data_IF_246307396916
#
_entry.id   IF_246307396916
#
_cell.length_a   1.000
_cell.length_b   1.000
_cell.length_c   1.000
_cell.angle_alpha   90.00
_cell.angle_beta   90.00
_cell.angle_gamma   90.00
#
_symmetry.space_group_name_H-M   'P 1'
#
loop_
_entity.id
_entity.type
_entity.pdbx_description
1 polymer ?
#
# COMPACT_ATOMS: atom_id res chain seq x y z
N UNK A 1 13.80 -1.46 3.38
CA UNK A 1 13.04 -2.39 3.89
C UNK A 1 13.61 -4.00 3.25
N UNK A 2 13.28 -4.62 4.29
CA UNK A 2 14.08 -6.00 3.90
C UNK A 2 13.13 -6.98 3.16
N UNK A 3 13.85 -7.60 1.91
CA UNK A 3 12.59 -8.87 0.95
C UNK A 3 12.12 -9.80 1.45
N UNK A 4 12.81 -10.50 2.87
CA UNK A 4 12.37 -11.31 3.57
C UNK A 4 11.13 -10.97 4.95
N UNK A 5 11.66 -9.61 5.49
CA UNK A 5 10.10 -9.30 5.82
C UNK A 5 9.13 -8.73 5.37
N UNK A 6 8.97 -8.68 4.24
CA UNK A 6 8.07 -8.20 3.06
C UNK A 6 7.05 -9.78 2.83
N UNK A 7 8.23 -10.71 2.29
CA UNK A 7 7.69 -12.06 2.40
C UNK A 7 7.11 -12.81 3.29
N UNK A 8 7.46 -12.73 4.88
CA UNK A 8 7.27 -12.66 6.11
C UNK A 8 5.85 -12.09 5.95
N UNK A 9 5.38 -11.08 6.17
CA UNK A 9 4.12 -10.56 6.13
C UNK A 9 3.15 -11.06 5.45
N UNK A 10 3.72 -11.19 3.78
CA UNK A 10 2.60 -11.64 2.83
C UNK A 10 2.30 -12.94 3.05
N UNK A 11 3.07 -13.54 3.52
CA UNK A 11 2.71 -15.26 3.89
C UNK A 11 1.62 -15.45 5.09
N UNK A 12 2.43 -14.21 6.05
CA UNK A 12 1.31 -14.37 7.28
C UNK A 12 -0.28 -13.61 7.12
N UNK A 13 -0.42 -12.84 6.08
CA UNK A 13 -1.74 -12.45 5.47
C UNK A 13 -2.10 -13.17 4.78
N UNK A 14 -1.48 -14.58 4.12
CA UNK A 14 -1.83 -15.14 3.67
C UNK A 14 -2.49 -16.69 4.37
N UNK A 15 -1.86 -16.69 5.30
CA UNK A 15 -2.18 -17.77 6.77
C UNK A 15 -3.45 -17.32 7.43
N UNK A 16 -3.33 -15.87 7.80
CA UNK A 16 -4.42 -15.20 8.32
C UNK A 16 -5.75 -15.43 7.40
N UNK A 17 -5.44 -15.09 6.12
CA UNK A 17 -6.95 -15.00 5.47
C UNK A 17 -7.90 -16.57 5.70
N UNK A 18 -6.49 -17.74 5.61
CA UNK A 18 -7.02 -19.15 5.29
C UNK A 18 -7.81 -19.25 6.53
N UNK A 19 -7.22 -19.13 7.62
CA UNK A 19 -7.86 -19.33 8.74
C UNK A 19 -8.94 -18.61 9.61
N UNK A 20 -8.87 -17.65 9.11
CA UNK A 20 -10.16 -16.42 9.30
C UNK A 20 -11.37 -16.81 9.14
N UNK A 21 -11.37 -16.98 7.34
CA UNK A 21 -12.37 -17.62 6.70
C UNK A 21 -13.16 -18.46 7.16
N UNK A 22 -13.07 -19.71 7.82
CA UNK A 22 -13.85 -20.79 8.98
C UNK A 22 -14.45 -20.30 9.99
N UNK A 23 -13.66 -19.16 10.90
CA UNK A 23 -13.77 -18.87 11.87
C UNK A 23 -14.93 -18.07 11.51
N UNK A 24 -14.82 -16.97 11.06
CA UNK A 24 -16.15 -16.22 10.23
C UNK A 24 -17.73 -17.01 9.47
N UNK A 25 -17.09 -18.26 8.92
CA UNK A 25 -18.64 -18.78 8.70
C UNK A 25 -19.30 -19.59 10.01
N UNK A 26 -18.82 -20.20 11.02
CA UNK A 26 -18.87 -20.41 12.29
C UNK A 26 -19.50 -19.89 12.77
N UNK A 27 -19.15 -18.62 13.12
CA UNK A 27 -19.58 -17.52 13.51
C UNK A 27 -20.86 -17.13 12.91
N UNK A 28 -21.09 -16.90 11.88
CA UNK A 28 -22.34 -16.50 10.84
C UNK A 28 -23.13 -17.38 11.05
N UNK A 29 -23.17 -18.91 11.02
CA UNK A 29 -24.09 -19.82 10.68
C UNK A 29 -24.50 -20.22 12.44
N UNK A 30 -23.61 -19.38 13.47
CA UNK A 30 -24.01 -19.51 14.91
C UNK A 30 -24.91 -18.45 15.41
N UNK A 31 -24.87 -17.10 14.42
CA UNK A 31 -25.53 -15.96 14.55
C UNK A 31 -26.85 -16.40 14.02
N UNK A 32 -27.40 -17.03 12.97
CA UNK A 32 -28.72 -17.38 12.16
C UNK A 32 -29.23 -18.51 12.73
N UNK A 33 -28.33 -19.31 13.81
CA UNK A 33 -29.27 -20.68 14.52
C UNK A 33 -29.50 -19.68 15.73
N UNK A 34 -29.38 -18.43 16.60
CA UNK A 34 -29.73 -18.17 17.29
C UNK A 34 -28.81 -18.67 18.49
N UNK A 35 -27.45 -18.58 18.45
CA UNK A 35 -27.20 -19.31 19.14
C UNK A 35 -26.22 -18.16 20.13
N UNK A 36 -25.90 -17.87 21.41
CA UNK A 36 -25.70 -17.31 22.11
C UNK A 36 -23.89 -16.88 22.14
N UNK A 37 -23.09 -18.25 21.70
CA UNK A 37 -21.90 -18.26 21.50
C UNK A 37 -20.98 -17.18 20.65
N UNK A 38 -22.39 -16.65 19.90
CA UNK A 38 -21.50 -16.22 18.41
C UNK A 38 -20.20 -14.96 19.03
N UNK A 39 -20.74 -14.67 20.41
CA UNK A 39 -19.64 -13.59 20.47
C UNK A 39 -18.08 -14.15 20.96
N UNK A 40 -18.15 -15.76 21.19
CA UNK A 40 -16.62 -16.66 21.35
C UNK A 40 -16.03 -17.18 20.21
N UNK A 41 -16.72 -16.74 19.03
CA UNK A 41 -16.03 -17.02 18.10
C UNK A 41 -15.15 -15.84 17.14
N UNK A 42 -15.82 -14.42 17.41
CA UNK A 42 -15.24 -13.25 17.43
C UNK A 42 -13.89 -13.19 18.14
N UNK A 43 -13.98 -13.43 19.70
CA UNK A 43 -13.10 -13.51 20.27
C UNK A 43 -11.63 -13.85 19.67
N UNK A 44 -11.83 -15.42 19.79
CA UNK A 44 -11.39 -16.58 18.87
C UNK A 44 -10.39 -16.03 17.73
N UNK A 45 -11.10 -15.63 16.77
CA UNK A 45 -10.80 -15.59 15.55
C UNK A 45 -9.55 -14.08 15.99
N UNK A 46 -9.86 -12.91 16.74
CA UNK A 46 -9.41 -11.77 17.20
C UNK A 46 -7.87 -12.50 17.69
N UNK A 47 -8.06 -13.24 18.92
CA UNK A 47 -6.68 -13.81 19.67
C UNK A 47 -5.98 -14.61 18.35
N UNK A 48 -6.52 -15.63 17.85
CA UNK A 48 -5.53 -16.32 16.94
C UNK A 48 -5.00 -15.38 15.81
N UNK A 49 -5.91 -14.42 15.64
CA UNK A 49 -5.25 -13.64 14.17
C UNK A 49 -4.13 -12.99 14.91
N UNK A 50 -4.21 -12.33 16.17
CA UNK A 50 -3.25 -11.70 17.04
C UNK A 50 -2.01 -12.54 17.08
N UNK A 51 -2.18 -13.91 17.45
CA UNK A 51 -1.41 -14.74 17.41
C UNK A 51 -0.47 -14.99 16.09
N UNK A 52 -1.01 -15.46 15.10
CA UNK A 52 -0.18 -15.36 13.84
C UNK A 52 0.17 -14.45 13.57
N UNK A 53 -0.27 -13.08 13.46
CA UNK A 53 0.34 -11.95 13.14
C UNK A 53 1.88 -11.74 14.56
N UNK A 54 1.78 -12.11 15.65
CA UNK A 54 2.83 -11.95 16.36
C UNK A 54 4.25 -12.87 15.91
N UNK A 55 3.33 -14.24 15.78
CA UNK A 55 4.42 -14.94 15.14
C UNK A 55 4.91 -14.95 13.77
N UNK A 56 4.31 -13.83 12.79
CA UNK A 56 5.22 -13.58 11.78
C UNK A 56 6.22 -12.79 12.13
N UNK A 57 5.27 -11.08 12.58
CA UNK A 57 6.71 -10.42 13.32
C UNK A 57 7.71 -10.74 13.92
N UNK A 58 7.65 -12.44 14.47
CA UNK A 58 9.11 -13.01 15.37
C UNK A 58 9.87 -13.60 14.18
N UNK A 59 8.81 -13.93 13.10
CA UNK A 59 9.93 -14.45 12.03
C UNK A 59 9.97 -14.15 10.96
N UNK A 60 9.68 -12.89 10.62
CA UNK A 60 10.29 -11.15 9.58
C UNK A 60 11.75 -10.64 10.40
N UNK A 61 11.54 -10.63 11.83
CA UNK A 61 12.91 -9.91 12.88
C UNK A 61 13.87 -10.91 12.53
N UNK A 62 13.59 -12.11 12.85
CA UNK A 62 15.00 -13.43 12.92
C UNK A 62 15.21 -13.50 11.66
N UNK A 63 14.68 -13.59 10.53
CA UNK A 63 14.76 -13.85 8.89
C UNK A 63 15.57 -13.02 8.40
N UNK A 64 15.38 -11.64 8.92
CA UNK A 64 15.84 -10.51 8.82
C UNK A 64 16.97 -10.40 9.04
N UNK A 65 17.59 -11.47 10.31
CA UNK A 65 18.77 -11.88 11.07
C UNK A 65 19.72 -9.86 11.65
N UNK A 66 18.36 -9.25 11.82
CA UNK A 66 19.16 -8.28 12.87
C UNK A 66 19.00 -8.51 14.09
N UNK A 67 20.06 -7.44 14.52
CA UNK A 67 20.18 -7.64 16.09
C UNK A 67 20.25 -6.52 16.85
N UNK A 68 19.47 -4.85 16.38
CA UNK A 68 19.50 -3.89 17.16
C UNK A 68 17.37 -4.01 17.27
N UNK A 69 17.09 -3.45 18.59
CA UNK A 69 16.38 -3.78 19.12
C UNK A 69 14.65 -3.00 18.51
N UNK A 70 15.56 -2.23 18.14
CA UNK A 70 14.34 -1.14 17.18
C UNK A 70 13.72 -1.24 15.81
N UNK A 71 15.07 -1.86 14.74
CA UNK A 71 14.90 -2.21 13.56
C UNK A 71 14.11 -3.82 13.90
N UNK A 72 14.15 -4.64 14.37
CA UNK A 72 13.33 -6.07 15.24
C UNK A 72 11.97 -5.39 15.07
N UNK A 73 12.09 -4.70 15.99
CA UNK A 73 10.32 -4.20 16.25
C UNK A 73 10.07 -3.24 14.43
N UNK A 74 10.32 -2.62 14.03
CA UNK A 74 10.40 -1.70 12.51
C UNK A 74 9.98 -3.32 11.45
N UNK A 75 10.55 -4.27 11.41
CA UNK A 75 10.88 -4.86 10.42
C UNK A 75 9.25 -6.14 11.00
N UNK A 76 9.07 -6.26 12.60
CA UNK A 76 8.24 -6.74 12.94
C UNK A 76 6.60 -6.17 12.12
N UNK A 77 6.81 -5.08 12.77
CA UNK A 77 5.71 -4.01 12.04
C UNK A 77 5.52 -3.99 10.87
N UNK A 78 5.95 -3.66 10.31
CA UNK A 78 6.18 -4.27 8.60
C UNK A 78 5.50 -5.41 7.95
N UNK A 79 6.15 -6.06 8.74
CA UNK A 79 5.28 -7.58 7.99
C UNK A 79 4.02 -7.45 8.94
N UNK A 80 3.74 -7.19 9.70
CA UNK A 80 2.16 -7.48 10.40
C UNK A 80 1.14 -6.35 9.83
N UNK A 81 1.81 -5.09 9.49
CA UNK A 81 1.11 -4.15 8.93
C UNK A 81 0.50 -4.93 7.37
N UNK A 82 1.75 -5.41 6.53
CA UNK A 82 1.22 -5.51 5.43
C UNK A 82 0.81 -7.15 5.31
N UNK A 83 0.50 -7.65 6.65
CA UNK A 83 -0.71 -9.30 6.84
C UNK A 83 -1.79 -8.75 6.94
N UNK A 84 -1.81 -7.29 7.81
CA UNK A 84 -3.33 -6.82 7.85
C UNK A 84 -3.83 -6.64 6.25
N UNK A 85 -3.16 -5.90 5.60
CA UNK A 85 -3.48 -4.85 4.47
C UNK A 85 -3.91 -6.23 3.67
N UNK A 86 -3.24 -7.25 3.44
CA UNK A 86 -3.70 -8.60 2.63
C UNK A 86 -5.10 -9.42 3.07
N UNK A 87 -5.23 -8.91 3.94
CA UNK A 87 -6.28 -9.61 5.05
C UNK A 87 -7.46 -9.06 4.79
N UNK A 88 -7.26 -7.37 4.59
CA UNK A 88 -8.25 -6.32 4.20
C UNK A 88 -8.45 -6.75 2.92
N UNK A 89 -8.10 -6.77 1.97
CA UNK A 89 -7.93 -6.90 0.38
C UNK A 89 -8.94 -8.31 0.17
N UNK A 90 -8.68 -9.49 0.69
CA UNK A 90 -9.08 -10.82 0.90
C UNK A 90 -10.65 -10.93 1.42
N UNK A 91 -10.66 -10.54 2.60
CA UNK A 91 -11.49 -10.29 3.72
C UNK A 91 -12.54 -9.36 4.43
N UNK A 92 -10.93 -8.64 5.24
CA UNK A 92 -11.81 -7.76 6.08
C UNK A 92 -12.66 -6.32 5.20
N UNK A 93 -12.50 -5.83 3.93
CA UNK A 93 -13.41 -5.07 3.40
C UNK A 93 -14.91 -5.97 3.49
N UNK A 94 -14.97 -7.16 2.61
CA UNK A 94 -16.41 -7.63 2.55
C UNK A 94 -16.93 -7.99 3.57
N UNK A 95 -16.20 -8.14 4.73
CA UNK A 95 -16.82 -8.24 6.60
C UNK A 95 -17.17 -7.28 6.90
N UNK A 96 -16.65 -5.85 6.32
CA UNK A 96 -17.10 -4.61 6.73
C UNK A 96 -18.63 -4.23 6.50
N UNK A 97 -18.50 -4.93 4.91
CA UNK A 97 -20.34 -4.59 4.17
C UNK A 97 -21.05 -5.86 4.43
N UNK A 98 -20.68 -6.60 5.00
CA UNK A 98 -21.67 -7.95 5.17
C UNK A 98 -22.24 -7.41 6.76
N UNK A 99 -21.40 -7.29 7.32
CA UNK A 99 -22.18 -7.02 9.07
C UNK A 99 -22.74 -5.83 9.29
N UNK A 100 -22.94 -4.53 8.05
CA UNK A 100 -23.76 -3.66 7.93
C UNK A 100 -25.14 -3.72 7.33
N UNK A 101 -25.22 -5.38 6.21
CA UNK A 101 -26.05 -5.45 5.33
C UNK A 101 -27.35 -6.03 6.72
N UNK A 102 -26.73 -7.05 7.32
CA UNK A 102 -27.07 -7.95 8.23
C UNK A 102 -27.56 -7.03 9.35
N UNK A 103 -26.84 -5.75 10.14
CA UNK A 103 -27.58 -4.74 11.11
C UNK A 103 -28.33 -4.03 10.74
N UNK A 104 -29.00 -3.93 9.34
CA UNK A 104 -29.80 -2.85 8.58
C UNK A 104 -30.29 -3.96 7.62
N UNK A 105 -31.11 -4.71 7.51
CA UNK A 105 -32.21 -5.36 6.33
C UNK A 105 -32.26 -3.77 5.10
N UNK A 106 -32.73 -4.19 3.95
CA UNK A 106 -32.78 -3.21 3.23
C UNK A 106 -34.31 -2.96 2.90
N UNK A 107 -34.36 -1.98 3.40
CA UNK A 107 -35.63 -0.99 3.21
C UNK A 107 -35.71 -0.16 1.87
N UNK A 108 -36.69 0.09 1.70
CA UNK A 108 -37.03 1.26 0.13
C UNK A 108 -36.79 2.82 0.87
N UNK A 109 -36.75 3.09 2.15
CA UNK A 109 -37.07 4.67 2.50
C UNK A 109 -35.51 5.35 2.36
N UNK A 110 -35.46 6.39 1.58
CA UNK A 110 -34.02 6.87 1.16
C UNK A 110 -33.27 7.04 2.20
N UNK A 111 -33.77 7.65 3.40
CA UNK A 111 -32.79 8.22 4.97
C UNK A 111 -32.29 6.56 5.53
N UNK A 112 -32.66 5.77 5.50
CA UNK A 112 -32.12 3.90 5.77
C UNK A 112 -31.41 4.14 4.77
N UNK A 113 -31.15 4.27 3.26
CA UNK A 113 -30.20 4.32 2.37
C UNK A 113 -29.19 4.82 2.57
N UNK A 114 -29.59 5.94 2.89
CA UNK A 114 -28.47 7.19 3.11
C UNK A 114 -27.52 6.47 4.21
N UNK A 115 -28.28 6.18 5.71
CA UNK A 115 -27.60 6.04 6.67
C UNK A 115 -27.10 4.66 6.38
N UNK A 116 -27.10 3.97 5.51
CA UNK A 116 -26.58 2.09 5.16
C UNK A 116 -25.04 2.86 4.50
N UNK A 117 -25.05 3.91 3.44
CA UNK A 117 -24.17 4.22 2.52
C UNK A 117 -22.75 4.47 3.52
N UNK A 118 -23.16 5.39 4.50
CA UNK A 118 -22.83 6.33 5.23
C UNK A 118 -21.66 5.17 6.46
N UNK A 119 -22.37 3.99 6.94
CA UNK A 119 -22.02 3.09 7.58
C UNK A 119 -20.94 2.13 7.06
N UNK A 120 -21.49 1.57 5.54
CA UNK A 120 -20.57 1.09 4.87
C UNK A 120 -19.49 1.43 4.34
N UNK A 121 -19.32 2.83 4.37
CA UNK A 121 -18.24 3.68 3.82
C UNK A 121 -16.94 3.83 4.97
N UNK A 122 -17.71 4.20 6.05
CA UNK A 122 -17.06 4.41 7.60
C UNK A 122 -16.47 3.25 7.88
N UNK A 123 -17.27 2.22 7.96
CA UNK A 123 -16.67 0.70 8.56
C UNK A 123 -15.83 -0.13 7.69
N UNK A 124 -15.60 0.31 6.55
CA UNK A 124 -14.89 -0.24 5.39
C UNK A 124 -13.42 0.67 5.76
N UNK A 125 -13.42 1.69 6.08
CA UNK A 125 -12.06 2.51 6.26
C UNK A 125 -11.43 1.98 7.47
N UNK A 126 -12.41 2.11 8.76
CA UNK A 126 -12.03 1.59 10.32
C UNK A 126 -11.64 0.05 10.02
N UNK A 127 -12.45 -0.69 9.49
CA UNK A 127 -11.92 -2.30 8.95
C UNK A 127 -10.32 -1.95 8.60
N UNK A 128 -9.93 -1.22 7.77
CA UNK A 128 -8.66 -1.16 6.81
C UNK A 128 -7.27 -0.57 8.68
N UNK A 129 -7.97 0.64 8.66
CA UNK A 129 -7.01 0.95 9.89
C UNK A 129 -6.82 0.36 10.87
N UNK A 130 -7.98 -0.71 11.51
CA UNK A 130 -7.65 -1.55 12.67
C UNK A 130 -6.85 -2.70 12.32
N UNK A 131 -6.91 -3.36 10.93
CA UNK A 131 -6.12 -4.22 10.16
C UNK A 131 -4.61 -4.54 10.02
N UNK A 132 -5.12 -2.49 9.46
CA UNK A 132 -3.48 -2.69 9.55
C UNK A 132 -2.62 -1.90 10.49
N UNK A 133 -3.10 -0.63 11.01
CA UNK A 133 -1.96 -0.64 12.75
C UNK A 133 -2.28 -1.45 13.20
N UNK A 134 -3.38 -2.65 13.68
CA UNK A 134 -3.48 -3.32 15.17
C UNK A 134 -2.39 -4.71 14.56
N UNK A 135 -2.40 -5.00 13.29
CA UNK A 135 -1.44 -5.82 12.72
C UNK A 135 0.06 -5.20 12.87
N UNK A 136 0.18 -4.25 12.74
CA UNK A 136 1.43 -3.44 12.61
C UNK A 136 2.31 -3.22 14.56
N UNK A 137 0.94 -3.37 15.17
CA UNK A 137 1.55 -3.06 16.56
C UNK A 137 1.71 -5.34 17.71
N UNK A 138 0.76 -5.45 16.55
CA UNK A 138 0.90 -6.80 16.80
C UNK A 138 1.99 -7.18 16.24
N UNK A 139 2.62 -7.32 15.24
CA UNK A 139 4.23 -7.32 14.45
C UNK A 139 5.44 -7.13 14.94
N UNK A 140 5.26 -5.84 15.51
CA UNK A 140 6.05 -4.71 16.19
C UNK A 140 6.41 -5.43 17.38
N UNK A 141 5.42 -6.36 18.39
CA UNK A 141 5.57 -6.72 19.20
C UNK A 141 6.30 -7.84 19.17
N UNK A 142 5.76 -8.72 18.28
CA UNK A 142 6.25 -10.19 17.67
C UNK A 142 8.18 -9.72 17.28
N UNK A 143 8.12 -9.04 16.83
CA UNK A 143 9.65 -8.54 16.48
C UNK A 143 10.19 -8.29 17.72
N UNK A 144 9.69 -7.70 18.78
CA UNK A 144 10.53 -7.22 19.87
C UNK A 144 10.72 -8.53 21.19
N UNK A 145 9.85 -9.61 20.79
CA UNK A 145 10.07 -10.76 21.35
C UNK A 145 11.34 -11.55 20.90
N UNK A 146 12.14 -11.16 19.86
CA UNK A 146 13.60 -12.00 19.53
C UNK A 146 14.12 -11.50 20.69
N UNK A 147 14.33 -10.10 20.87
CA UNK A 147 15.11 -9.76 21.70
C UNK A 147 15.76 -10.37 22.59
N UNK A 148 14.50 -10.72 23.23
CA UNK A 148 14.85 -12.39 24.55
C UNK A 148 15.76 -13.27 24.45
N UNK A 149 16.05 -13.65 23.34
CA UNK A 149 17.05 -13.91 22.44
C UNK A 149 18.42 -13.23 21.79
N UNK A 150 19.76 -12.98 23.00
CA UNK A 150 20.41 -12.06 22.50
C UNK A 150 21.13 -12.78 21.75
N UNK A 151 21.20 -11.61 20.38
CA UNK A 151 22.13 -11.58 18.62
C UNK A 151 23.34 -11.00 19.05
N UNK A 152 24.34 -11.48 19.21
CA UNK A 152 25.61 -11.00 18.59
C UNK A 152 26.11 -10.55 17.23
N UNK A 153 25.12 -11.07 16.19
CA UNK A 153 25.73 -10.69 15.35
C UNK A 153 25.46 -8.93 14.77
N UNK A 154 26.65 -8.68 14.20
CA UNK A 154 26.45 -6.83 13.55
C UNK A 154 25.17 -7.18 13.04
N UNK A 155 24.30 -6.08 12.69
CA UNK A 155 23.69 -6.11 11.74
C UNK A 155 24.31 -5.67 10.14
N UNK A 156 24.25 -6.89 8.95
CA UNK A 156 25.07 -6.72 7.89
C UNK A 156 23.52 -5.69 6.58
N UNK A 157 23.99 -4.71 6.59
CA UNK A 157 22.74 -3.93 6.09
C UNK A 157 23.25 -4.56 4.46
N UNK A 158 21.90 -5.28 3.84
CA UNK A 158 21.97 -5.92 2.34
C UNK A 158 21.89 -4.80 1.70
N UNK A 159 22.71 -4.41 0.62
CA UNK A 159 22.86 -2.94 -0.35
C UNK A 159 21.80 -2.96 -1.42
N UNK A 160 21.45 -4.90 -1.64
CA UNK A 160 20.65 -4.77 -2.75
C UNK A 160 18.76 -4.49 -2.60
N UNK A 161 18.41 -4.33 -1.24
CA UNK A 161 17.46 -4.08 -0.16
C UNK A 161 16.89 -2.60 -0.45
N UNK A 162 17.50 -1.39 -0.93
CA UNK A 162 17.41 -0.28 -0.23
C UNK A 162 16.92 0.40 -1.62
N UNK A 163 17.39 -0.10 -3.02
CA UNK A 163 16.87 0.12 -4.28
C UNK A 163 15.63 -0.39 -4.37
N UNK A 164 14.80 -1.65 -3.96
CA UNK A 164 13.67 -1.85 -3.68
C UNK A 164 12.69 -0.47 -3.20
N UNK A 165 13.14 -0.43 -1.80
CA UNK A 165 12.01 0.52 -1.46
C UNK A 165 12.07 1.99 -1.52
N UNK A 166 13.44 2.37 -2.72
CA UNK A 166 13.25 3.39 -3.32
C UNK A 166 12.45 3.25 -4.39
N UNK A 167 12.22 1.74 -5.21
CA UNK A 167 11.38 2.26 -6.54
C UNK A 167 9.94 2.16 -6.05
N UNK A 168 9.94 1.02 -5.10
CA UNK A 168 8.33 1.21 -4.28
C UNK A 168 7.86 2.62 -3.88
N UNK A 169 8.46 3.33 -3.17
CA UNK A 169 8.43 4.78 -2.43
C UNK A 169 8.04 5.91 -3.84
N UNK A 170 8.90 5.39 -4.65
CA UNK A 170 8.79 6.35 -6.16
C UNK A 170 7.15 5.58 -6.79
N UNK A 171 7.23 4.53 -6.68
CA UNK A 171 5.27 4.40 -7.13
C UNK A 171 4.47 4.76 -6.58
N UNK A 172 4.31 4.57 -4.74
CA UNK A 172 3.43 4.72 -3.99
C UNK A 172 2.62 6.31 -4.08
N UNK A 173 3.85 6.97 -3.63
CA UNK A 173 3.29 8.23 -3.80
C UNK A 173 2.73 8.86 -4.59
N UNK A 174 3.04 8.82 -5.76
CA UNK A 174 1.84 9.09 -7.16
C UNK A 174 0.67 8.73 -6.98
N UNK A 175 0.85 6.79 -6.77
CA UNK A 175 -0.43 6.36 -6.55
C UNK A 175 -1.49 6.77 -5.05
N UNK A 176 -0.84 7.24 -4.40
CA UNK A 176 -1.54 7.97 -3.26
C UNK A 176 -2.32 9.06 -3.28
N UNK A 177 -1.38 9.99 -4.10
CA UNK A 177 -2.15 11.28 -5.03
C UNK A 177 -3.06 11.26 -5.49
N UNK A 178 -2.88 10.25 -6.48
CA UNK A 178 -4.31 9.58 -7.14
C UNK A 178 -5.69 8.90 -6.34
N UNK A 179 -5.38 8.14 -5.95
CA UNK A 179 -6.22 7.60 -4.74
C UNK A 179 -6.73 8.83 -4.00
N UNK A 180 -6.22 9.94 -3.43
CA UNK A 180 -6.38 10.53 -2.67
C UNK A 180 -7.70 11.99 -3.23
N UNK A 181 -6.99 12.18 -4.54
CA UNK A 181 -7.69 12.82 -5.42
C UNK A 181 -9.43 12.29 -5.88
N UNK A 182 -9.13 10.79 -6.64
CA UNK A 182 -10.47 10.16 -6.73
C UNK A 182 -11.54 10.34 -5.78
N UNK A 183 -10.99 10.13 -3.97
CA UNK A 183 -11.66 9.61 -2.98
C UNK A 183 -12.30 11.01 -2.78
N UNK A 184 -11.51 12.29 -2.83
CA UNK A 184 -12.03 13.28 -2.71
C UNK A 184 -13.36 13.55 -4.04
N UNK A 185 -13.22 13.18 -5.17
CA UNK A 185 -13.85 13.52 -6.27
C UNK A 185 -15.64 12.64 -5.72
N UNK A 186 -15.25 11.08 -5.68
CA UNK A 186 -16.16 10.04 -5.65
C UNK A 186 -17.39 10.41 -4.16
N UNK A 187 -16.30 10.42 -2.96
CA UNK A 187 -17.71 10.57 -2.11
C UNK A 187 -18.61 11.26 -1.55
N UNK A 188 -17.59 12.72 -1.78
CA UNK A 188 -18.39 13.84 -1.76
C UNK A 188 -19.81 14.11 -2.96
N UNK A 189 -19.30 13.48 -4.07
CA UNK A 189 -20.64 13.59 -4.61
C UNK A 189 -22.14 12.11 -4.11
N UNK A 190 -21.16 11.61 -4.11
CA UNK A 190 -22.09 10.35 -3.35
C UNK A 190 -22.92 10.75 -2.06
N UNK A 191 -22.18 11.78 -1.11
CA UNK A 191 -23.00 11.77 -0.11
C UNK A 191 -24.38 13.08 -0.47
N UNK A 192 -23.93 13.90 -1.60
CA UNK A 192 -24.72 14.69 -2.34
C UNK A 192 -26.10 14.20 -2.75
N UNK A 193 -25.81 12.82 -3.22
CA UNK A 193 -26.78 12.10 -3.86
C UNK A 193 -27.69 11.01 -2.50
N UNK A 194 -27.37 11.35 -1.56
CA UNK A 194 -27.42 11.00 -0.14
C UNK A 194 -28.48 11.95 0.86
N UNK A 195 -27.99 13.02 1.02
CA UNK A 195 -28.40 13.61 1.84
C UNK A 195 -29.65 14.24 1.48
N UNK A 196 -30.48 13.80 2.25
CA UNK A 196 -31.74 15.45 2.80
C UNK A 196 -31.03 16.18 4.11
N UNK A 197 -31.28 17.43 4.48
CA UNK A 197 -30.76 18.48 5.04
C UNK A 197 -30.84 17.85 6.49
N UNK A 198 -29.18 17.14 7.05
CA UNK A 198 -29.32 17.27 8.43
C UNK A 198 -27.78 17.45 8.43
N UNK A 199 -27.18 18.55 8.81
CA UNK A 199 -26.12 18.75 9.19
C UNK A 199 -24.95 18.45 10.08
N UNK A 200 -24.21 17.81 10.00
CA UNK A 200 -22.90 17.38 11.01
C UNK A 200 -22.67 15.85 10.20
N UNK A 201 -23.16 15.89 9.01
CA UNK A 201 -22.81 14.11 8.34
C UNK A 201 -21.14 14.00 7.58
N UNK A 202 -20.44 15.30 7.92
CA UNK A 202 -19.13 15.48 6.89
C UNK A 202 -17.90 13.97 7.35
N UNK A 203 -18.02 13.88 7.95
CA UNK A 203 -16.68 13.03 9.13
C UNK A 203 -16.47 11.38 8.50
N UNK A 204 -17.74 10.62 8.29
CA UNK A 204 -17.73 9.61 7.91
C UNK A 204 -17.40 9.43 6.71
N UNK A 205 -17.54 10.36 5.57
CA UNK A 205 -17.46 10.37 4.12
C UNK A 205 -16.33 10.96 3.57
N UNK A 206 -15.73 11.29 4.53
CA UNK A 206 -14.41 12.11 4.39
C UNK A 206 -12.96 11.22 4.98
N UNK A 207 -13.54 10.11 5.25
CA UNK A 207 -13.00 8.53 5.76
C UNK A 207 -12.11 8.44 5.04
N UNK A 208 -12.17 7.72 3.87
CA UNK A 208 -11.53 7.01 2.29
C UNK A 208 -10.77 8.55 1.95
N UNK A 209 -10.77 9.68 2.24
CA UNK A 209 -9.86 10.57 2.09
C UNK A 209 -9.00 11.08 3.15
N UNK A 210 -9.32 10.91 4.33
CA UNK A 210 -8.06 10.91 5.31
C UNK A 210 -7.63 9.73 5.15
N UNK A 211 -7.85 8.47 5.33
CA UNK A 211 -7.31 6.69 4.92
C UNK A 211 -6.12 7.12 3.81
N UNK A 212 -6.33 7.49 2.38
CA UNK A 212 -5.31 7.66 1.39
C UNK A 212 -4.25 8.55 1.90
N UNK A 213 -4.77 10.04 2.34
CA UNK A 213 -4.05 10.80 2.90
C UNK A 213 -2.68 10.30 3.93
N UNK A 214 -3.46 9.59 5.14
CA UNK A 214 -2.58 8.76 5.76
C UNK A 214 -1.15 7.79 4.94
N UNK A 215 -1.80 6.87 4.23
CA UNK A 215 -1.08 6.25 3.50
C UNK A 215 0.00 7.29 2.56
N UNK A 216 -0.82 8.68 1.96
CA UNK A 216 0.28 9.35 1.64
C UNK A 216 1.99 9.59 2.20
N UNK A 217 1.25 10.27 3.43
CA UNK A 217 1.69 10.41 4.47
C UNK A 217 3.17 9.41 4.73
N UNK A 218 3.13 8.12 5.17
CA UNK A 218 3.53 7.27 5.51
C UNK A 218 4.20 6.99 4.63
N UNK A 219 4.22 7.10 2.92
CA UNK A 219 4.71 6.24 1.94
C UNK A 219 5.70 7.53 1.36
N UNK A 220 5.47 9.10 1.64
CA UNK A 220 6.10 10.35 1.25
C UNK A 220 7.44 10.37 3.09
N UNK A 221 6.91 9.97 3.78
CA UNK A 221 8.21 9.57 5.11
C UNK A 221 9.20 8.76 4.29
N UNK A 222 8.84 7.20 4.28
CA UNK A 222 9.74 6.76 3.61
C UNK A 222 11.17 7.02 2.31
N UNK A 223 10.31 7.84 1.41
CA UNK A 223 10.52 8.42 0.57
C UNK A 223 11.68 9.12 0.67
N UNK A 224 11.28 10.48 2.01
CA UNK A 224 12.26 11.21 2.24
C UNK A 224 13.27 10.53 3.23
N UNK A 225 13.13 9.13 3.72
CA UNK A 225 14.56 8.54 4.52
C UNK A 225 15.01 7.48 3.77
N UNK A 226 14.61 6.99 2.47
CA UNK A 226 15.28 6.00 1.52
C UNK A 226 16.31 6.89 0.81
N UNK A 227 15.69 8.41 -0.05
CA UNK A 227 16.51 9.11 -0.81
C UNK A 227 17.56 9.43 -0.27
N UNK A 228 18.14 10.04 1.03
CA UNK A 228 19.60 10.31 1.17
C UNK A 228 20.28 9.24 1.36
N UNK A 229 19.30 8.25 2.13
CA UNK A 229 20.47 7.11 2.24
C UNK A 229 21.15 6.48 0.80
N UNK A 230 20.03 6.33 -0.18
CA UNK A 230 20.44 5.93 -1.33
C UNK A 230 21.28 6.64 -2.24
N UNK A 231 21.38 8.10 -2.03
CA UNK A 231 21.69 9.31 -2.32
C UNK A 231 23.35 8.91 -1.99
N UNK A 232 23.70 8.17 -0.53
CA UNK A 232 24.77 8.33 0.60
C UNK A 232 25.69 7.15 -0.21
N UNK A 233 24.65 5.71 -0.61
CA UNK A 233 25.01 4.70 -0.88
C UNK A 233 25.37 4.33 -2.03
N UNK A 234 25.25 5.30 -3.36
CA UNK A 234 25.07 5.11 -4.63
C UNK A 234 26.75 5.11 -5.17
N UNK A 235 27.03 3.94 -5.86
CA UNK A 235 28.49 4.11 -6.58
C UNK A 235 28.65 4.67 -7.45
N UNK A 236 27.43 4.89 -8.52
CA UNK A 236 27.52 5.14 -10.17
C UNK A 236 26.45 6.34 -10.50
N UNK A 237 26.71 6.60 -11.58
CA UNK A 237 26.26 8.31 -11.91
C UNK A 237 24.44 7.72 -12.19
N UNK A 238 24.61 6.63 -13.11
CA UNK A 238 22.65 6.13 -13.10
C UNK A 238 22.24 5.51 -11.94
N UNK A 239 22.75 5.45 -10.70
CA UNK A 239 21.98 5.01 -9.56
C UNK A 239 21.88 6.30 -8.91
N UNK A 240 22.32 7.34 -9.08
CA UNK A 240 22.30 8.61 -8.34
C UNK A 240 21.07 9.38 -9.49
N UNK A 241 21.16 9.10 -11.08
CA UNK A 241 19.67 9.63 -11.78
C UNK A 241 18.21 9.05 -10.79
N UNK A 242 18.24 7.78 -10.60
CA UNK A 242 17.15 7.12 -10.26
C UNK A 242 16.87 7.87 -8.72
N UNK A 243 17.63 7.95 -7.67
CA UNK A 243 17.72 8.70 -6.47
C UNK A 243 17.57 10.29 -6.80
N UNK A 244 17.55 10.84 -7.75
CA UNK A 244 17.24 11.93 -8.35
C UNK A 244 15.71 12.03 -8.39
N UNK A 245 15.34 11.01 -9.48
CA UNK A 245 14.00 10.80 -9.52
C UNK A 245 13.00 10.78 -8.44
N UNK A 246 13.59 9.91 -7.20
CA UNK A 246 12.68 9.91 -6.13
C UNK A 246 12.89 11.76 -5.40
N UNK A 247 14.05 12.15 -5.16
CA UNK A 247 14.11 13.66 -4.71
C UNK A 247 12.40 14.13 -5.89
N UNK A 248 12.46 14.15 -6.98
CA UNK A 248 11.98 15.07 -8.00
C UNK A 248 9.99 14.69 -7.32
N UNK A 249 10.12 13.46 -6.97
CA UNK A 249 8.89 12.96 -6.76
C UNK A 249 8.71 13.34 -5.49
N UNK A 250 9.20 13.67 -4.34
CA UNK A 250 8.84 14.17 -3.37
C UNK A 250 8.78 15.45 -3.45
N UNK A 251 9.76 16.28 -3.98
CA UNK A 251 9.39 18.00 -4.37
C UNK A 251 8.06 18.00 -4.54
N UNK A 252 7.59 17.29 -5.77
CA UNK A 252 6.19 17.42 -6.61
C UNK A 252 5.11 16.88 -5.39
N UNK A 253 5.24 16.46 -4.69
CA UNK A 253 4.32 15.91 -3.92
C UNK A 253 3.19 16.69 -3.28
N UNK A 254 3.38 17.62 -2.75
CA UNK A 254 2.79 18.56 -1.98
C UNK A 254 2.21 19.40 -3.25
N UNK A 255 2.80 20.04 -3.88
CA UNK A 255 2.33 21.11 -4.45
C UNK A 255 1.26 20.65 -5.99
N UNK A 256 1.54 19.38 -6.79
CA UNK A 256 0.72 18.56 -7.10
C UNK A 256 -0.85 18.11 -6.43
N UNK A 257 -0.56 17.55 -5.26
CA UNK A 257 -1.33 17.46 -4.30
C UNK A 257 -2.61 18.21 -3.68
N UNK A 258 -2.07 19.72 -3.88
CA UNK A 258 -2.42 20.97 -3.18
C UNK A 258 -3.30 21.35 -4.74
N UNK A 259 -2.63 21.20 -5.56
CA UNK A 259 -3.57 21.44 -7.29
C UNK A 259 -4.73 20.48 -7.59
N UNK A 260 -4.25 19.43 -7.17
CA UNK A 260 -5.36 18.46 -7.42
C UNK A 260 -6.80 17.96 -6.71
N UNK A 261 -6.65 18.63 -5.26
CA UNK A 261 -7.43 18.37 -4.65
C UNK A 261 -8.49 20.02 -4.43
N UNK A 262 -7.56 21.01 -4.82
CA UNK A 262 -8.22 23.00 -4.93
C UNK A 262 -8.85 22.19 -6.03
N UNK A 263 -9.00 21.74 -6.96
CA UNK A 263 -9.87 21.84 -8.40
C UNK A 263 -11.21 20.96 -8.34
N UNK A 264 -11.32 19.98 -7.74
CA UNK A 264 -12.20 19.30 -7.59
C UNK A 264 -13.11 19.69 -6.51
N UNK A 265 -12.91 19.98 -4.69
CA UNK A 265 -13.24 20.30 -4.11
C UNK A 265 -12.13 21.25 -2.77
N UNK A 266 -12.93 22.21 -2.72
CA UNK A 266 -12.04 23.47 -1.94
C UNK A 266 -12.23 23.52 -0.44
N UNK A 267 -13.50 22.41 -0.19
CA UNK A 267 -14.22 23.06 1.76
C UNK A 267 -13.12 21.47 1.69
N UNK A 268 -12.37 20.73 1.28
CA UNK A 268 -11.28 19.76 1.94
C UNK A 268 -10.44 20.85 2.91
N UNK A 269 -9.95 21.78 2.60
CA UNK A 269 -9.15 23.08 3.02
C UNK A 269 -9.69 23.08 4.81
N UNK A 270 -10.95 22.92 5.04
CA UNK A 270 -11.43 23.67 5.90
C UNK A 270 -11.44 22.96 7.20
N UNK A 271 -10.80 21.27 6.89
CA UNK A 271 -11.15 20.08 7.49
C UNK A 271 -9.96 20.23 8.28
N UNK A 272 -9.48 19.69 9.67
CA UNK A 272 -7.96 20.42 10.26
C UNK A 272 -6.90 18.98 10.08
N UNK A 273 -8.16 18.18 9.78
CA UNK A 273 -7.00 16.66 9.82
C UNK A 273 -6.37 16.74 8.11
N UNK A 274 -7.23 17.34 7.59
CA UNK A 274 -6.73 18.14 6.43
C UNK A 274 -5.27 18.84 6.07
N UNK A 275 -5.67 19.63 6.92
CA UNK A 275 -4.48 20.65 6.94
C UNK A 275 -3.32 20.47 7.69
N UNK A 276 -3.64 19.52 8.68
CA UNK A 276 -2.06 18.49 9.24
C UNK A 276 -1.56 17.89 8.39
N UNK A 277 -2.30 17.28 7.73
CA UNK A 277 -1.42 16.25 6.31
C UNK A 277 -0.86 17.19 5.74
N UNK A 278 -1.54 18.10 4.90
CA UNK A 278 -1.13 18.87 3.79
C UNK A 278 0.56 19.71 4.13
N UNK A 279 0.16 19.90 5.69
CA UNK A 279 1.55 20.90 6.53
C UNK A 279 3.03 19.67 6.33
N UNK A 280 2.53 18.70 7.04
CA UNK A 280 3.55 17.17 7.26
C UNK A 280 3.99 17.20 5.81
N UNK A 281 3.07 17.10 4.98
CA UNK A 281 3.48 16.66 3.79
C UNK A 281 4.52 17.85 2.74
N UNK A 282 3.87 19.14 2.50
CA UNK A 282 5.05 19.97 2.59
C UNK A 282 6.16 20.47 3.13
N UNK A 283 5.91 20.14 4.21
CA UNK A 283 7.26 19.55 5.46
C UNK A 283 8.65 18.54 4.48
N UNK A 284 7.92 17.51 4.08
CA UNK A 284 9.08 16.19 3.82
C UNK A 284 9.02 16.64 2.31
N UNK A 285 7.78 17.58 1.55
CA UNK A 285 8.73 17.87 -0.18
C UNK A 285 10.01 19.13 0.23
N UNK A 286 9.87 20.00 1.22
CA UNK A 286 10.71 21.16 1.47
C UNK A 286 11.96 20.11 2.11
N UNK A 287 12.27 19.16 2.96
CA UNK A 287 12.95 18.11 3.04
C UNK A 287 13.69 17.48 2.16
N UNK A 288 13.15 17.45 0.80
CA UNK A 288 13.03 16.90 -0.76
C UNK A 288 13.71 17.48 -1.08
N UNK A 289 13.56 19.29 -1.23
CA UNK A 289 14.75 20.31 -1.94
C UNK A 289 15.94 20.37 -1.25
N UNK A 290 16.07 19.99 -0.09
CA UNK A 290 17.02 20.43 0.98
C UNK A 290 17.97 19.27 0.23
N UNK A 291 17.33 17.77 0.35
CA UNK A 291 18.15 16.64 0.10
C UNK A 291 18.83 16.89 -1.45
N UNK A 292 18.43 17.19 -2.32
CA UNK A 292 18.61 17.81 -3.70
C UNK A 292 19.73 18.48 -3.65
N UNK A 293 19.39 19.31 -3.23
CA UNK A 293 20.29 20.69 -3.36
C UNK A 293 22.01 20.28 -2.50
N UNK A 294 22.04 19.93 -1.05
CA UNK A 294 22.90 19.68 -0.17
C UNK A 294 23.60 18.33 -0.51
N UNK A 295 22.57 17.07 -1.06
CA UNK A 295 23.63 15.83 -1.57
C UNK A 295 23.57 15.19 -2.38
N UNK A 296 22.55 15.85 -3.32
CA UNK A 296 22.14 14.38 -4.53
C UNK A 296 23.35 15.16 -5.26
N UNK A 297 22.88 16.27 -5.98
CA UNK A 297 23.41 17.02 -7.07
C UNK A 297 24.98 17.28 -6.53
N UNK A 298 25.48 18.27 -5.46
CA UNK A 298 26.86 17.93 -5.30
C UNK A 298 27.68 16.26 -5.81
N UNK A 299 26.76 15.02 -4.94
CA UNK A 299 27.74 14.38 -5.30
C UNK A 299 27.42 13.20 -6.75
N UNK A 300 26.97 14.03 -7.40
CA UNK A 300 26.49 13.26 -8.88
C UNK A 300 27.53 14.18 -9.50
N UNK A 301 27.74 15.37 -9.25
CA UNK A 301 28.81 15.77 -9.98
C UNK A 301 30.44 15.58 -9.71
N UNK A 302 30.50 14.63 -8.58
CA UNK A 302 32.03 13.78 -8.60
C UNK A 302 31.91 12.72 -9.43
N UNK A 303 30.94 12.15 -9.83
CA UNK A 303 30.96 10.44 -10.78
C UNK A 303 30.86 11.51 -12.42
N UNK A 304 32.55 10.77 -12.92
CA UNK A 304 32.52 11.15 -14.11
C UNK A 304 31.46 10.92 -15.22
N UNK A 305 31.23 11.37 -16.23
CA UNK A 305 30.14 11.27 -17.67
C UNK A 305 30.74 9.55 -18.28
N UNK A 306 30.30 9.21 -18.94
CA UNK A 306 30.61 8.63 -19.83
C UNK A 306 31.34 8.51 -20.47
N UNK A 307 32.25 7.94 -20.92
CA UNK A 307 33.67 9.06 -21.99
C UNK A 307 33.58 8.64 -23.38
N UNK A 308 32.36 7.89 -23.93
CA UNK A 308 32.32 7.71 -25.35
C UNK A 308 30.57 8.25 -25.62
N UNK A 309 30.28 8.70 -26.79
CA UNK A 309 29.22 8.81 -26.74
C UNK A 309 27.67 7.41 -27.25
N UNK A 310 28.51 6.26 -27.57
CA UNK A 310 27.86 5.15 -27.25
C UNK A 310 27.35 4.79 -26.36
N UNK A 311 28.58 4.67 -24.75
CA UNK A 311 28.08 4.45 -23.93
C UNK A 311 27.40 5.47 -23.22
N UNK A 312 27.30 6.22 -23.36
CA UNK A 312 26.31 7.49 -23.27
C UNK A 312 24.96 7.36 -23.80
N UNK A 313 25.22 6.91 -24.70
CA UNK A 313 23.39 6.69 -25.32
C UNK A 313 22.73 5.07 -24.79
N UNK A 314 23.60 4.48 -24.52
CA UNK A 314 23.30 3.20 -23.87
C UNK A 314 22.34 3.74 -22.39
N UNK A 315 23.24 4.50 -21.80
CA UNK A 315 23.18 4.88 -20.50
C UNK A 315 21.83 6.08 -20.14
N UNK A 316 21.72 6.27 -21.70
CA UNK A 316 21.04 7.13 -21.08
C UNK A 316 19.58 6.67 -21.31
N UNK A 317 19.46 5.88 -22.40
CA UNK A 317 18.43 4.75 -23.32
C UNK A 317 17.51 3.90 -21.87
N UNK A 318 18.67 2.90 -21.74
CA UNK A 318 18.62 1.30 -20.81
C UNK A 318 19.13 1.56 -19.71
N UNK A 319 19.76 2.80 -19.30
CA UNK A 319 20.47 3.30 -18.21
C UNK A 319 21.44 1.95 -17.66
N UNK A 320 21.49 0.97 -16.39
CA UNK A 320 22.22 -0.10 -16.26
C UNK A 320 21.19 -1.52 -16.52
N UNK A 321 20.11 -1.16 -16.92
CA UNK A 321 19.16 -2.64 -17.01
C UNK A 321 19.68 -3.26 -17.87
N UNK A 322 20.41 -3.01 -18.79
CA UNK A 322 20.79 -4.51 -20.03
C UNK A 322 21.89 -5.36 -19.40
N UNK A 323 22.05 -4.94 -18.11
CA UNK A 323 22.78 -5.75 -17.22
C UNK A 323 22.41 -6.30 -16.03
N UNK A 324 21.17 -6.28 -15.62
CA UNK A 324 19.97 -6.58 -14.15
C UNK A 324 20.12 -7.74 -14.74
N UNK A 325 19.90 -8.73 -13.54
CA UNK A 325 18.89 -10.39 -13.22
C UNK A 325 17.73 -10.04 -13.86
N UNK A 326 16.92 -11.21 -14.58
CA UNK A 326 15.83 -11.00 -14.84
C UNK A 326 15.03 -11.51 -13.77
N UNK A 327 15.09 -12.31 -12.91
CA UNK A 327 14.29 -12.48 -11.46
C UNK A 327 14.31 -11.65 -10.73
N UNK A 328 15.58 -10.84 -10.41
CA UNK A 328 15.36 -9.63 -9.90
C UNK A 328 14.54 -8.51 -9.97
N UNK A 329 14.63 -8.71 -11.50
CA UNK A 329 13.77 -7.55 -11.87
C UNK A 329 12.56 -7.75 -11.92
N UNK A 330 11.47 -9.40 -11.89
CA UNK A 330 10.30 -9.62 -11.45
C UNK A 330 9.70 -9.39 -10.53
N UNK A 331 10.68 -9.55 -9.19
CA UNK A 331 10.53 -9.39 -7.55
C UNK A 331 9.68 -8.17 -7.70
N UNK A 332 11.07 -7.19 -8.43
CA UNK A 332 10.96 -5.35 -7.83
C UNK A 332 9.57 -5.21 -8.62
N UNK A 333 9.25 -5.54 -10.36
CA UNK A 333 7.74 -5.35 -10.58
C UNK A 333 7.01 -5.71 -10.15
N UNK A 334 6.98 -6.70 -9.19
CA UNK A 334 5.39 -7.46 -8.78
C UNK A 334 4.94 -6.63 -7.41
N UNK A 335 6.10 -6.09 -6.36
CA UNK A 335 6.20 -5.34 -5.60
C UNK A 335 5.62 -3.83 -5.85
N UNK A 336 6.21 -3.18 -6.95
CA UNK A 336 6.01 -2.22 -7.41
C UNK A 336 4.49 -2.06 -8.23
N UNK A 337 3.66 -3.03 -8.93
CA UNK A 337 2.79 -3.40 -9.59
C UNK A 337 1.88 -3.46 -8.29
N UNK A 338 1.93 -4.16 -7.30
CA UNK A 338 0.99 -3.68 -5.68
C UNK A 338 1.30 -2.43 -5.33
N UNK A 339 1.72 -2.14 -5.35
CA UNK A 339 1.91 -0.92 -3.95
C UNK A 339 1.39 0.13 -5.00
N UNK A 340 1.40 0.12 -6.51
CA UNK A 340 0.66 1.32 -7.40
C UNK A 340 -0.54 1.06 -6.84
N UNK A 341 -1.90 0.20 -6.82
CA UNK A 341 -3.07 0.15 -7.37
C UNK A 341 -3.01 -0.45 -5.82
N UNK A 342 -2.73 -1.19 -4.64
CA UNK A 342 -3.00 -1.07 -3.05
C UNK A 342 -3.85 0.57 -2.88
N UNK A 343 -3.55 2.19 -2.85
CA UNK A 343 -4.34 2.57 -2.26
C UNK A 343 -5.67 3.07 -3.35
N UNK A 344 -5.14 2.66 -4.24
CA UNK A 344 -6.76 3.49 -4.76
C UNK A 344 -7.64 1.45 -4.54
N UNK A 345 -7.07 0.96 -4.28
CA UNK A 345 -7.95 -0.01 -4.03
C UNK A 345 -8.75 -0.17 -2.87
N UNK A 346 -7.80 0.16 -1.48
CA UNK A 346 -7.94 -0.20 -0.39
C UNK A 346 -8.93 1.17 -0.27
N UNK A 347 -8.56 2.20 -0.37
CA UNK A 347 -9.59 3.84 0.07
C UNK A 347 -11.06 4.36 -1.12
N UNK A 348 -11.02 3.56 -2.13
CA UNK A 348 -12.16 3.69 -3.37
C UNK A 348 -12.94 2.30 -3.43
N UNK A 349 -12.21 1.60 -4.32
CA UNK A 349 -12.82 0.44 -4.72
C UNK A 349 -13.16 -0.60 -4.01
N UNK A 350 -12.79 -0.78 -2.88
CA UNK A 350 -13.29 -1.55 -1.84
C UNK A 350 -14.85 -1.21 -1.36
N UNK A 351 -14.50 0.03 -1.12
CA UNK A 351 -15.91 0.95 -0.57
C UNK A 351 -17.12 0.50 -1.59
N UNK A 352 -16.63 0.94 -2.93
CA UNK A 352 -17.61 0.71 -4.09
C UNK A 352 -18.16 -0.66 -4.09
N UNK A 353 -17.30 -1.21 -4.18
CA UNK A 353 -17.19 -2.96 -4.09
C UNK A 353 -18.60 -3.27 -3.12
N UNK A 354 -18.68 -2.35 -1.63
CA UNK A 354 -19.28 -2.77 -0.87
C UNK A 354 -20.87 -2.44 -0.73
N UNK A 355 -20.32 -0.87 -1.55
CA UNK A 355 -22.07 -0.58 -2.24
C UNK A 355 -22.49 -0.67 -3.11
N UNK A 356 -21.81 -1.60 -3.92
CA UNK A 356 -22.52 -1.93 -5.55
C UNK A 356 -24.21 -2.76 -5.01
N UNK A 357 -24.37 -3.92 -3.84
CA UNK A 357 -25.34 -4.13 -4.02
C UNK A 357 -26.60 -2.81 -4.00
N UNK A 358 -26.28 -1.75 -3.20
CA UNK A 358 -27.20 -0.15 -3.42
C UNK A 358 -26.89 -0.10 -4.25
N UNK A 359 -26.15 -0.06 -5.21
CA UNK A 359 -26.07 1.13 -6.58
C UNK A 359 -26.59 0.59 -7.44
N UNK A 360 -26.33 -0.75 -7.53
CA UNK A 360 -26.60 -2.06 -8.84
C UNK A 360 -26.31 -3.12 -8.87
N UNK A 361 -27.45 -3.97 -8.29
CA UNK A 361 -27.34 -5.34 -7.87
C UNK A 361 -27.18 -5.78 -9.41
N UNK A 362 -27.27 -5.27 -10.75
CA UNK A 362 -25.95 -6.35 -11.58
C UNK A 362 -25.13 -6.92 -11.73
N UNK A 363 -24.09 -5.68 -10.89
CA UNK A 363 -22.64 -6.11 -11.02
C UNK A 363 -22.36 -7.44 -10.71
N UNK A 364 -23.41 -8.04 -9.59
CA UNK A 364 -23.16 -8.81 -9.14
C UNK A 364 -23.53 -10.29 -10.18
N UNK A 365 -23.88 -10.18 -11.35
CA UNK A 365 -23.98 -11.29 -11.86
C UNK A 365 -23.28 -12.04 -12.14
N UNK A 366 -21.87 -11.68 -12.05
CA UNK A 366 -20.67 -12.31 -12.42
C UNK A 366 -19.98 -13.53 -11.31
N UNK A 367 -20.75 -13.60 -10.27
CA UNK A 367 -20.69 -14.04 -8.39
C UNK A 367 -21.92 -15.19 -8.48
N UNK A 368 -21.96 -16.36 -8.32
CA UNK A 368 -23.02 -17.04 -7.71
C UNK A 368 -23.63 -15.99 -6.79
N UNK A 369 -25.14 -16.46 -6.89
CA UNK A 369 -25.89 -16.02 -5.45
C UNK A 369 -25.61 -16.92 -4.26
N UNK A 370 -25.53 -15.75 -3.52
CA UNK A 370 -24.95 -16.65 -2.11
C UNK A 370 -24.70 -15.94 -0.57
N UNK A 371 -24.38 -16.20 0.64
CA UNK A 371 -23.89 -15.81 1.49
C UNK A 371 -22.21 -15.19 1.35
N UNK A 372 -21.67 -15.44 0.31
CA UNK A 372 -20.43 -15.44 0.15
C UNK A 372 -19.96 -14.77 -0.77
N UNK A 373 -21.64 -13.69 -1.56
CA UNK A 373 -20.82 -13.17 -2.78
C UNK A 373 -19.50 -12.18 -2.79
N UNK A 374 -20.56 -11.37 -1.85
CA UNK A 374 -19.26 -10.11 -1.48
C UNK A 374 -18.05 -10.28 -1.29
N UNK A 375 -17.15 -11.77 -0.39
CA UNK A 375 -16.51 -12.17 -0.17
C UNK A 375 -15.43 -12.37 -1.36
N UNK A 376 -16.18 -13.21 -2.36
CA UNK A 376 -15.96 -13.51 -3.42
C UNK A 376 -15.45 -12.51 -4.44
N UNK A 377 -16.34 -11.55 -4.86
CA UNK A 377 -16.08 -10.23 -5.82
C UNK A 377 -14.65 -9.56 -5.11
N UNK A 378 -14.93 -9.35 -3.63
CA UNK A 378 -13.33 -8.19 -3.05
C UNK A 378 -12.42 -8.81 -3.40
N UNK A 379 -11.97 -10.51 -2.91
CA UNK A 379 -11.16 -11.29 -3.64
C UNK A 379 -10.68 -11.28 -4.90
N UNK A 380 -11.83 -11.49 -5.88
CA UNK A 380 -11.60 -11.70 -7.57
C UNK A 380 -10.92 -9.98 -7.97
N UNK A 381 -11.56 -9.22 -7.38
CA UNK A 381 -11.14 -7.72 -7.80
C UNK A 381 -9.97 -7.34 -6.73
N UNK A 382 -10.04 -7.14 -5.87
CA UNK A 382 -8.20 -7.18 -5.42
C UNK A 382 -7.13 -8.06 -6.34
N UNK A 383 -7.46 -9.41 -6.38
CA UNK A 383 -6.37 -10.21 -6.73
C UNK A 383 -6.23 -10.15 -8.23
N UNK A 384 -7.66 -9.53 -9.32
CA UNK A 384 -7.12 -9.54 -10.48
C UNK A 384 -6.55 -8.45 -10.31
N UNK A 385 -6.81 -7.11 -10.05
CA UNK A 385 -6.24 -5.57 -9.78
C UNK A 385 -4.45 -6.15 -9.87
N UNK A 386 -4.58 -7.01 -8.73
CA UNK A 386 -3.16 -6.68 -7.98
C UNK A 386 -2.01 -8.03 -9.30
N UNK A 387 -2.64 -8.39 -10.00
CA UNK A 387 -1.97 -9.53 -10.33
C UNK A 387 -2.03 -9.01 -12.48
N UNK A 388 -2.80 -8.32 -12.75
CA UNK A 388 -2.86 -7.32 -13.86
C UNK A 388 -1.42 -6.54 -13.79
N UNK A 389 -1.74 -5.42 -12.13
CA UNK A 389 -0.38 -4.51 -12.55
C UNK A 389 0.59 -5.35 -12.21
N UNK A 390 0.95 -6.41 -11.47
CA UNK A 390 1.98 -7.09 -11.21
C UNK A 390 2.83 -7.71 -12.40
N UNK A 391 1.48 -7.99 -13.60
CA UNK A 391 2.02 -8.68 -14.94
C UNK A 391 2.18 -8.21 -15.54
N UNK A 392 1.65 -6.94 -15.97
CA UNK A 392 1.83 -5.49 -17.14
C UNK A 392 3.20 -5.33 -16.87
N UNK A 393 3.53 -4.78 -15.66
CA UNK A 393 4.69 -4.05 -15.17
C UNK A 393 6.02 -5.01 -15.58
N UNK A 394 5.56 -6.39 -15.14
CA UNK A 394 6.98 -7.48 -15.27
C UNK A 394 7.00 -7.76 -16.78
N UNK A 395 5.88 -7.46 -17.39
CA UNK A 395 6.31 -7.66 -19.28
C UNK A 395 6.91 -6.17 -19.73
N UNK A 396 6.61 -4.84 -19.22
CA UNK A 396 7.27 -3.98 -19.57
C UNK A 396 8.50 -4.09 -19.54
N UNK A 397 8.81 -4.07 -18.57
CA UNK A 397 10.11 -4.74 -17.71
C UNK A 397 11.00 -5.54 -18.72
N UNK A 398 10.84 -7.07 -18.56
CA UNK A 398 10.98 -7.54 -19.24
C UNK A 398 11.71 -7.36 -20.69
N UNK A 399 10.52 -7.41 -21.54
CA UNK A 399 10.47 -6.31 -22.98
C UNK A 399 12.01 -5.28 -22.99
N UNK A 400 11.87 -4.13 -21.87
CA UNK A 400 13.18 -3.28 -22.34
C UNK A 400 14.35 -3.97 -21.73
N UNK A 401 14.45 -5.20 -20.53
CA UNK A 401 15.74 -5.59 -20.30
C UNK A 401 16.31 -6.51 -21.99
N UNK A 402 15.17 -6.66 -22.57
CA UNK A 402 15.91 -7.48 -23.85
C UNK A 402 16.44 -6.74 -24.65
N UNK A 403 15.62 -5.51 -24.78
CA UNK A 403 15.65 -4.73 -25.45
C UNK A 403 17.25 -3.87 -25.71
N UNK A 404 17.27 -3.69 -24.18
CA UNK A 404 18.77 -3.35 -23.69
C UNK A 404 19.91 -4.00 -23.66
N UNK A 405 19.72 -5.36 -23.78
CA UNK A 405 20.83 -6.41 -24.45
C UNK A 405 20.85 -6.46 -25.98
N UNK A 406 19.98 -6.04 -26.39
CA UNK A 406 19.66 -6.36 -28.15
C UNK A 406 20.24 -5.40 -28.53
N UNK A 407 20.61 -4.12 -27.85
CA UNK A 407 21.06 -2.93 -28.35
C UNK A 407 22.47 -2.96 -28.02
N UNK A 408 22.70 -3.38 -26.49
CA UNK A 408 24.05 -3.67 -25.87
C UNK A 408 24.98 -4.46 -27.11
N UNK A 409 24.36 -5.84 -27.18
CA UNK A 409 25.29 -6.77 -28.40
C UNK A 409 25.35 -6.12 -29.54
N UNK A 410 24.29 -5.11 -29.75
CA UNK A 410 24.39 -4.64 -31.65
C UNK A 410 25.47 -3.83 -31.46
N UNK A 411 25.73 -2.70 -30.49
CA UNK A 411 26.73 -1.50 -30.74
C UNK A 411 28.21 -2.43 -30.22
N UNK A 412 28.38 -3.59 -29.65
CA UNK A 412 29.47 -4.29 -29.73
C UNK A 412 29.94 -5.07 -30.87
N UNK A 413 28.90 -5.26 -31.43
CA UNK A 413 29.26 -5.98 -32.69
C UNK A 413 29.27 -4.94 -33.81
N UNK A 414 29.32 -3.24 -34.18
CA UNK A 414 30.16 -2.19 -34.72
C UNK A 414 31.10 -2.05 -33.92
N UNK A 415 31.26 -2.05 -33.13
CA UNK A 415 32.88 -1.42 -32.39
C UNK A 415 34.42 -2.18 -32.14
N UNK A 416 33.91 -3.61 -32.74
CA UNK A 416 35.06 -4.38 -33.34
C UNK A 416 35.21 -4.40 -35.30
#
# INVERSE_FOLDING_TARGET
MTTRAGMAGLATGLVLTIMIYPMYYAWRLAIFSGQVTGSFYIWLAGISAGMVALAGGFWAARWAGSAEKDRRAALGALAGALAGTFLFCLWGAAAAGDLIDQAFPSSPTWYVQASKIRLITGRTMLMFLSLFIGGGLVGALGGLLTTLKGSKKKDVFDLEEPQMALNASITVVPASIVATVIAAVVFPRLASSVNGPSTRLVTEMDLPVLVSLFLLVISHVALTLVVPHEARASTHRCGLDEVKMGAFVGIATAPVLAILLFLPRRDVFSHPVILIAMLIISTLSLVSILTLISLILPRRAVFKPPPNKHLKMEASLFGTIARSKGPRLIVLCVGCGILMVLPLYITVISVLINLSPLLDPTVFAIVPPGPWRLFQLQALVSGSILTVAASFLSAIYIFYLNLGRWFSAWNAKRAG
#
